data_IF_303080685388
#
_entry.id   IF_303080685388
#
_cell.length_a   1.000
_cell.length_b   1.000
_cell.length_c   1.000
_cell.angle_alpha   90.00
_cell.angle_beta   90.00
_cell.angle_gamma   90.00
#
_symmetry.space_group_name_H-M   'P 1'
#
loop_
_entity.id
_entity.type
_entity.pdbx_description
1 polymer ?
#
# COMPACT_ATOMS: atom_id res chain seq x y z
N UNK A 1 -21.65 -2.68 2.30
CA UNK A 1 -21.42 -3.40 1.42
C UNK A 1 -19.63 -3.05 1.07
N UNK A 2 -19.08 -4.02 0.98
CA UNK A 2 -17.22 -3.37 0.74
C UNK A 2 -17.80 -2.19 -0.79
N UNK A 3 -16.95 -1.08 -0.77
CA UNK A 3 -16.74 -0.43 -1.81
C UNK A 3 -15.31 -0.28 -2.01
N UNK A 4 -15.14 -0.63 -2.82
CA UNK A 4 -13.15 -0.89 -3.15
C UNK A 4 -12.99 1.21 -3.26
N UNK A 5 -12.17 1.44 -2.65
CA UNK A 5 -11.69 2.97 -3.10
C UNK A 5 -11.16 3.11 -4.43
N UNK A 6 -11.79 4.41 -4.88
CA UNK A 6 -11.23 4.93 -6.15
C UNK A 6 -9.84 5.72 -6.63
N UNK A 7 -9.36 6.08 -5.26
CA UNK A 7 -8.03 6.42 -5.04
C UNK A 7 -7.03 6.50 -3.81
N UNK A 8 -6.20 6.78 -3.57
CA UNK A 8 -5.16 6.83 -2.34
C UNK A 8 -5.95 7.94 -1.55
N UNK A 9 -6.57 8.82 -2.03
CA UNK A 9 -6.82 9.79 -0.65
C UNK A 9 -8.67 9.64 -0.46
N UNK A 10 -9.19 8.72 -1.35
CA UNK A 10 -10.72 8.13 -0.63
C UNK A 10 -10.36 7.20 0.09
N UNK A 11 -9.13 6.73 -0.26
CA UNK A 11 -8.87 5.35 1.07
C UNK A 11 -8.67 5.75 2.17
N UNK A 12 -7.76 6.96 2.17
CA UNK A 12 -7.16 7.20 3.56
C UNK A 12 -8.34 7.94 4.31
N UNK A 13 -8.95 8.63 3.34
CA UNK A 13 -9.79 9.46 4.22
C UNK A 13 -11.19 8.45 4.62
N UNK A 14 -11.72 7.56 3.62
CA UNK A 14 -12.57 5.91 4.15
C UNK A 14 -11.92 5.49 5.72
N UNK A 15 -10.85 5.24 5.77
CA UNK A 15 -10.28 4.66 6.70
C UNK A 15 -9.92 5.76 7.64
N UNK A 16 -9.43 6.53 8.24
CA UNK A 16 -10.21 7.66 9.40
C UNK A 16 -11.56 7.83 9.64
N UNK A 17 -12.29 8.09 8.60
CA UNK A 17 -13.86 8.10 9.21
C UNK A 17 -14.42 6.71 9.70
N UNK A 18 -13.93 5.50 9.32
CA UNK A 18 -14.07 4.47 9.99
C UNK A 18 -13.30 4.14 11.58
N UNK A 19 -12.33 5.00 11.76
CA UNK A 19 -11.33 5.12 12.54
C UNK A 19 -10.84 3.79 12.57
N UNK A 20 -9.97 3.66 11.51
CA UNK A 20 -9.80 1.73 11.00
C UNK A 20 -8.37 2.27 10.64
N UNK A 21 -8.02 3.65 10.47
CA UNK A 21 -6.50 3.95 10.02
C UNK A 21 -5.10 4.00 10.80
N UNK A 22 -5.19 3.75 12.19
CA UNK A 22 -4.50 3.14 12.81
C UNK A 22 -4.05 1.23 12.68
N UNK A 23 -4.99 1.13 12.37
CA UNK A 23 -5.33 -0.55 12.09
C UNK A 23 -4.66 -0.51 10.49
N UNK A 24 -5.00 0.19 9.57
CA UNK A 24 -4.10 0.04 8.33
C UNK A 24 -2.68 0.24 8.21
N UNK A 25 -2.30 1.26 9.10
CA UNK A 25 -0.86 1.30 9.15
C UNK A 25 -0.14 -0.03 9.72
N UNK A 26 -1.05 -0.17 11.23
CA UNK A 26 -0.40 -1.28 11.73
C UNK A 26 0.00 -2.65 10.81
N UNK A 27 -1.32 -2.67 10.10
CA UNK A 27 -1.13 -4.20 8.99
C UNK A 27 -0.38 -4.01 7.97
N UNK A 28 0.37 -2.12 7.57
CA UNK A 28 1.24 -2.23 6.66
C UNK A 28 2.44 -2.34 7.19
N UNK A 29 3.05 -1.94 8.10
CA UNK A 29 4.22 -1.98 9.23
C UNK A 29 4.56 -4.15 9.41
N UNK A 30 3.46 -4.67 9.59
CA UNK A 30 3.36 -6.29 9.25
C UNK A 30 3.99 -6.53 8.22
N UNK A 31 3.23 -6.22 7.01
CA UNK A 31 2.96 -6.76 5.74
C UNK A 31 4.65 -6.63 5.13
N UNK A 32 4.65 -5.54 5.37
CA UNK A 32 6.34 -4.92 4.96
C UNK A 32 7.36 -5.50 5.72
N UNK A 33 7.50 -5.89 6.70
CA UNK A 33 7.97 -6.75 7.85
C UNK A 33 8.17 -7.72 7.01
N UNK A 34 7.20 -9.00 7.03
CA UNK A 34 6.85 -9.94 6.44
C UNK A 34 8.15 -9.93 5.28
N UNK A 35 7.97 -8.87 4.55
CA UNK A 35 8.64 -9.16 3.11
C UNK A 35 10.13 -8.58 3.18
N UNK A 36 11.00 -8.47 4.48
CA UNK A 36 12.10 -8.63 4.52
C UNK A 36 12.08 -7.19 4.28
N UNK A 37 10.99 -6.06 3.88
CA UNK A 37 11.40 -4.79 3.77
C UNK A 37 10.68 -3.53 4.15
N UNK A 38 11.45 -3.75 6.11
CA UNK A 38 10.69 -3.14 6.88
C UNK A 38 10.45 -1.84 6.63
N UNK A 39 9.31 -0.78 6.83
CA UNK A 39 8.89 0.07 7.02
C UNK A 39 8.54 0.43 8.33
N UNK A 40 8.52 1.53 9.12
CA UNK A 40 8.03 2.02 10.08
C UNK A 40 7.52 3.71 10.42
N UNK A 41 6.24 3.33 9.90
CA UNK A 41 4.81 3.65 9.71
C UNK A 41 4.71 4.48 11.31
N UNK A 42 4.83 5.24 11.83
CA UNK A 42 4.41 5.76 13.31
C UNK A 42 3.15 5.87 13.21
N UNK A 43 2.07 5.73 14.39
CA UNK A 43 0.58 5.53 14.95
C UNK A 43 0.43 7.11 14.66
N UNK A 44 1.38 8.09 14.50
CA UNK A 44 0.96 9.30 14.47
C UNK A 44 0.65 9.90 13.10
N UNK A 45 1.63 9.15 12.06
CA UNK A 45 1.89 9.41 10.44
C UNK A 45 0.56 9.79 10.20
N UNK A 46 0.44 10.86 9.58
CA UNK A 46 -0.81 11.35 9.02
C UNK A 46 -1.13 10.94 7.23
N UNK A 47 -2.38 10.55 7.06
CA UNK A 47 -2.66 10.32 5.69
C UNK A 47 -1.71 10.74 4.32
N UNK A 48 -1.59 11.83 5.02
CA UNK A 48 -0.74 12.47 3.46
C UNK A 48 0.64 11.98 3.39
N UNK A 49 0.99 12.20 4.81
CA UNK A 49 2.64 11.75 4.89
C UNK A 49 2.83 10.02 4.58
N UNK A 50 1.73 8.96 5.04
CA UNK A 50 1.59 7.98 4.80
C UNK A 50 1.94 7.54 3.33
N UNK A 51 1.12 8.38 2.14
CA UNK A 51 0.91 8.66 0.64
C UNK A 51 2.52 8.52 0.46
N UNK A 52 3.17 9.74 1.07
CA UNK A 52 4.30 10.48 0.09
C UNK A 52 5.09 9.36 0.51
N UNK A 53 5.42 8.95 1.80
CA UNK A 53 6.87 8.01 1.60
C UNK A 53 6.26 6.45 1.52
N UNK A 54 4.98 6.36 1.47
CA UNK A 54 4.54 4.99 0.48
C UNK A 54 5.50 4.85 -0.42
N UNK A 55 4.78 6.10 -1.51
CA UNK A 55 5.38 6.40 -2.58
C UNK A 55 6.82 6.19 -2.94
N UNK A 56 7.45 7.08 -2.32
CA UNK A 56 8.80 6.94 -2.61
C UNK A 56 9.36 5.95 -2.14
N UNK A 57 8.79 5.37 -0.98
CA UNK A 57 9.42 3.57 -0.79
C UNK A 57 9.57 2.53 -1.97
N UNK A 58 8.29 2.51 -2.96
CA UNK A 58 8.08 2.05 -3.41
C UNK A 58 8.56 2.49 -4.98
N UNK A 59 8.92 3.57 -5.08
CA UNK A 59 10.01 4.15 -6.24
C UNK A 59 11.21 3.48 -5.94
N UNK A 60 12.04 3.97 -4.70
CA UNK A 60 13.59 3.44 -4.30
C UNK A 60 13.35 1.94 -4.66
N UNK A 61 12.18 0.96 -4.62
CA UNK A 61 12.28 -0.30 -5.04
C UNK A 61 12.38 -0.50 -6.05
N UNK A 62 11.17 0.24 -6.67
CA UNK A 62 11.24 0.01 -8.55
C UNK A 62 12.86 0.35 -9.22
N UNK A 63 13.02 1.15 -8.82
CA UNK A 63 14.55 1.55 -9.16
C UNK A 63 16.17 0.81 -9.08
N UNK A 64 15.98 0.48 -7.75
CA UNK A 64 17.19 -0.49 -6.85
C UNK A 64 17.03 -1.83 -6.52
N UNK A 65 15.73 -2.34 -6.23
CA UNK A 65 15.59 -3.46 -5.49
C UNK A 65 13.92 -4.27 -5.89
N UNK A 66 14.17 -4.49 -7.73
CA UNK A 66 13.28 -4.89 -8.33
C UNK A 66 12.58 -6.47 -7.70
N UNK A 67 13.66 -7.19 -7.46
CA UNK A 67 13.37 -8.24 -6.99
C UNK A 67 12.39 -8.48 -4.96
N UNK A 68 13.01 -7.58 -4.27
CA UNK A 68 12.20 -7.18 -3.09
C UNK A 68 11.19 -6.73 -3.26
N UNK A 69 10.53 -5.78 -4.62
CA UNK A 69 9.66 -5.25 -4.59
C UNK A 69 8.33 -6.64 -5.37
N UNK A 70 8.83 -7.60 -6.13
CA UNK A 70 8.23 -8.76 -6.44
C UNK A 70 7.65 -9.35 -5.05
N UNK A 71 8.95 -9.70 -4.07
CA UNK A 71 8.38 -10.06 -2.79
C UNK A 71 7.69 -9.56 -2.10
N UNK A 72 7.47 -8.71 -1.84
CA UNK A 72 6.39 -7.43 -1.24
C UNK A 72 5.53 -7.90 -1.44
N UNK A 73 4.91 -7.60 -2.94
CA UNK A 73 3.73 -7.85 -3.56
C UNK A 73 3.01 -8.77 -3.64
N UNK A 74 3.63 -9.75 -3.50
CA UNK A 74 3.58 -11.43 -3.37
C UNK A 74 2.76 -12.21 -1.86
N UNK A 75 3.37 -10.79 -1.01
CA UNK A 75 3.14 -11.22 0.46
C UNK A 75 1.80 -10.60 1.15
N UNK A 76 2.07 -9.39 0.28
CA UNK A 76 0.66 -8.35 0.00
C UNK A 76 -0.64 -8.66 -0.60
N UNK A 77 -0.28 -10.05 -1.30
CA UNK A 77 -1.51 -10.57 -2.48
C UNK A 77 -1.70 -9.47 -3.32
N UNK A 78 -0.96 -8.87 -4.09
CA UNK A 78 -1.02 -7.93 -5.09
C UNK A 78 -0.62 -8.62 -6.65
N UNK A 79 -1.51 -9.09 -7.18
CA UNK A 79 -1.25 -9.67 -8.55
C UNK A 79 0.15 -8.98 -9.19
N UNK A 80 0.76 -9.21 -10.24
CA UNK A 80 2.00 -9.07 -10.85
C UNK A 80 1.48 -8.67 -11.98
N UNK A 81 0.69 -9.25 -12.56
CA UNK A 81 0.20 -9.07 -13.83
C UNK A 81 -0.71 -7.40 -13.45
N UNK A 82 -1.26 -7.18 -12.59
CA UNK A 82 -1.35 -5.64 -13.01
C UNK A 82 -0.06 -4.47 -13.01
N UNK A 83 1.05 -5.48 -12.43
CA UNK A 83 2.23 -4.42 -12.93
C UNK A 83 2.61 -4.43 -14.64
N UNK A 84 2.70 -5.66 -15.00
CA UNK A 84 3.26 -6.11 -16.73
C UNK A 84 2.23 -5.34 -16.93
N UNK A 85 1.55 -4.97 -16.94
CA UNK A 85 0.38 -4.14 -17.66
C UNK A 85 0.56 -2.54 -17.96
N UNK A 86 1.67 -2.29 -16.78
CA UNK A 86 2.08 -0.62 -16.85
C UNK A 86 3.63 -0.65 -17.29
N UNK A 87 3.99 -1.78 -18.14
CA UNK A 87 4.98 -2.02 -18.94
C UNK A 87 5.28 -0.69 -19.86
N UNK A 88 5.82 0.37 -19.40
CA UNK A 88 5.64 1.58 -20.61
C UNK A 88 5.53 2.98 -19.54
N UNK A 89 5.20 2.75 -18.61
CA UNK A 89 4.90 4.62 -17.38
C UNK A 89 6.27 4.49 -17.14
N UNK A 90 6.46 5.65 -16.49
CA UNK A 90 8.05 6.00 -16.07
C UNK A 90 7.93 5.63 -14.90
N UNK A 91 8.97 5.77 -14.08
CA UNK A 91 9.16 4.72 -12.24
C UNK A 91 8.27 5.74 -11.74
N UNK A 92 8.23 7.03 -11.44
CA UNK A 92 7.33 7.80 -10.76
C UNK A 92 5.60 7.85 -11.09
N UNK A 93 4.73 7.40 -11.61
CA UNK A 93 3.61 6.99 -12.04
C UNK A 93 3.58 5.71 -11.57
N UNK A 94 4.67 4.65 -11.48
CA UNK A 94 4.72 3.24 -11.77
C UNK A 94 4.86 3.08 -10.12
N UNK A 95 5.09 3.80 -9.38
CA UNK A 95 5.10 3.77 -8.03
C UNK A 95 4.10 4.72 -7.02
N UNK A 96 3.44 5.11 -7.71
CA UNK A 96 1.90 5.92 -7.72
C UNK A 96 1.07 4.76 -7.40
N UNK A 97 0.89 4.21 -8.78
CA UNK A 97 0.16 2.98 -8.98
C UNK A 97 -0.08 1.60 -7.92
N UNK A 98 1.21 1.53 -8.01
CA UNK A 98 1.92 0.27 -7.32
C UNK A 98 1.53 0.51 -5.73
N UNK A 99 1.75 1.85 -5.18
CA UNK A 99 1.29 2.55 -4.14
C UNK A 99 0.33 2.20 -3.31
N UNK A 100 -0.88 2.97 -4.92
CA UNK A 100 -2.17 2.63 -4.25
C UNK A 100 -2.95 0.78 -4.10
N UNK A 101 -1.93 0.01 -5.18
CA UNK A 101 -2.60 -1.41 -5.21
C UNK A 101 -2.40 -1.60 -3.75
N UNK A 102 -1.21 -1.34 -2.87
CA UNK A 102 -0.70 -1.94 -2.05
C UNK A 102 -1.71 -1.29 -0.74
N UNK A 103 -2.01 -0.05 -0.84
CA UNK A 103 -3.11 0.56 0.59
C UNK A 103 -4.35 -0.32 0.16
N UNK A 104 -4.64 -0.48 -1.05
CA UNK A 104 -6.14 -0.74 -1.62
C UNK A 104 -6.56 -2.67 -0.79
N UNK A 105 -4.91 -3.16 -1.12
CA UNK A 105 -5.29 -4.65 -0.84
C UNK A 105 -5.07 -4.75 1.26
N UNK A 106 -4.36 -3.70 1.34
CA UNK A 106 -4.40 -3.79 3.22
C UNK A 106 -5.57 -3.10 4.02
N UNK A 107 -6.16 -2.30 3.07
CA UNK A 107 -7.43 -1.71 3.22
C UNK A 107 -8.16 -2.43 3.35
N UNK A 108 -8.39 -3.71 2.36
CA UNK A 108 -9.56 -4.44 2.24
C UNK A 108 -9.27 -5.59 3.04
N UNK A 109 -8.29 -6.23 3.52
CA UNK A 109 -7.69 -6.90 4.44
C UNK A 109 -8.33 -5.80 6.13
N UNK A 110 -8.18 -4.84 6.36
CA UNK A 110 -8.51 -4.31 7.82
C UNK A 110 -9.73 -4.21 7.64
N UNK A 111 -10.55 -3.77 6.75
CA UNK A 111 -11.71 -3.96 6.84
C UNK A 111 -12.83 -5.17 6.91
N UNK A 112 -12.01 -6.17 6.04
CA UNK A 112 -13.13 -7.24 6.36
C UNK A 112 -13.11 -7.92 7.72
N UNK A 113 -11.72 -7.71 8.41
CA UNK A 113 -11.65 -7.97 9.93
C UNK A 113 -12.13 -6.89 10.83
N UNK A 114 -12.65 -6.13 10.38
CA UNK A 114 -13.35 -5.13 12.07
C UNK A 114 -14.51 -5.12 11.23
N UNK A 115 -15.25 -5.96 9.96
CA UNK A 115 -16.76 -5.99 10.18
C UNK A 115 -17.40 -7.74 10.29
N UNK A 116 -16.50 -8.64 9.87
CA UNK A 116 -16.70 -9.60 10.04
C UNK A 116 -15.87 -10.70 11.07
#
# INVERSE_FOLDING_TARGET
>A
MYNPPANTDHLLSEAEKENLYSKLIEQLNKDFNFANEAVDFPQSTTPYELKVQLHEKIYRLIQYKYTELLNLLYIIDVPEENIKQLQGADAAELSEQIAFLILRREWMKVWFRNRY
#
